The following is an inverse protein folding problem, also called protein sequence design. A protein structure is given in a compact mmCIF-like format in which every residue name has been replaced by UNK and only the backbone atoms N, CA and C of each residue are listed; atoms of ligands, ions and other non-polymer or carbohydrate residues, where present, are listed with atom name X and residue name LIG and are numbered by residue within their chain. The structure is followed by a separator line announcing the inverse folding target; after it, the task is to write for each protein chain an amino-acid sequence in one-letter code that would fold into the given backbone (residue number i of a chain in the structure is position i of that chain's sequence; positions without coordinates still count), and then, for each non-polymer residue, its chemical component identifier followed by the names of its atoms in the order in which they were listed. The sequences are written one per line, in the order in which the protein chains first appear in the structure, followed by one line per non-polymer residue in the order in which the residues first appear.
data_IF_996995017567
#
_entry.id   IF_996995017567
#
_cell.length_a   1.000
_cell.length_b   1.000
_cell.length_c   1.000
_cell.angle_alpha   90.00
_cell.angle_beta   90.00
_cell.angle_gamma   90.00
#
_symmetry.space_group_name_H-M   'P 1'
#
loop_
_entity.id
_entity.type
_entity.pdbx_description
1 polymer ?
#
# COMPACT_ATOMS: atom_id res chain seq x y z
N UNK A 1 -39.90 9.04 48.52
CA UNK A 1 -38.97 9.52 47.53
C UNK A 1 -37.56 8.77 47.06
N UNK A 2 -37.73 8.13 46.36
CA UNK A 2 -36.56 6.92 46.43
C UNK A 2 -35.35 7.48 45.29
N UNK A 3 -34.16 8.08 46.06
CA UNK A 3 -33.09 8.63 45.13
C UNK A 3 -31.89 7.60 44.43
N UNK A 4 -32.30 7.81 43.43
CA UNK A 4 -31.54 6.83 42.30
C UNK A 4 -30.20 7.40 42.43
N UNK A 5 -28.96 6.76 43.16
CA UNK A 5 -27.58 6.89 42.89
C UNK A 5 -27.35 7.14 41.28
N UNK A 6 -26.75 7.49 40.76
CA UNK A 6 -25.99 7.78 39.27
C UNK A 6 -24.85 7.54 39.95
N UNK A 7 -24.67 5.79 39.89
CA UNK A 7 -23.37 5.42 39.97
C UNK A 7 -22.62 6.02 39.08
N UNK A 8 -21.39 6.70 39.04
CA UNK A 8 -20.71 7.86 37.95
C UNK A 8 -20.48 6.20 37.36
N UNK A 9 -19.96 6.09 36.12
CA UNK A 9 -19.35 5.39 35.06
C UNK A 9 -17.46 5.49 35.48
N UNK A 10 -17.06 4.48 35.69
CA UNK A 10 -15.33 5.30 35.98
C UNK A 10 -14.69 5.12 34.58
N UNK A 11 -14.06 6.05 34.00
CA UNK A 11 -13.78 6.53 32.81
C UNK A 11 -12.58 5.57 32.54
N UNK A 12 -12.43 4.09 33.36
CA UNK A 12 -11.12 3.71 33.25
C UNK A 12 -11.42 2.68 31.88
N UNK A 13 -12.05 3.04 30.75
CA UNK A 13 -11.53 2.38 29.62
C UNK A 13 -9.96 1.63 29.15
N UNK A 14 -9.56 0.20 29.56
CA UNK A 14 -8.02 0.20 29.05
C UNK A 14 -7.63 0.88 28.20
N UNK A 15 -6.46 1.79 28.14
CA UNK A 15 -6.10 2.07 27.05
C UNK A 15 -6.15 1.26 26.03
N UNK A 16 -7.12 0.88 25.33
CA UNK A 16 -7.52 0.08 24.11
C UNK A 16 -5.78 -0.54 23.79
N UNK A 17 -5.86 -1.47 24.00
CA UNK A 17 -4.83 -2.40 23.57
C UNK A 17 -4.47 -2.31 22.13
N UNK A 18 -3.67 -1.68 21.33
CA UNK A 18 -3.72 -1.87 20.00
C UNK A 18 -3.19 -3.15 19.37
N UNK A 19 -3.58 -3.45 18.21
CA UNK A 19 -2.82 -4.70 17.89
C UNK A 19 -1.85 -4.63 16.74
N UNK A 20 -0.60 -4.68 17.03
CA UNK A 20 1.05 -4.63 16.60
C UNK A 20 0.95 -5.36 15.43
N UNK A 21 1.21 -4.33 14.55
CA UNK A 21 1.88 -5.12 12.74
C UNK A 21 3.04 -5.62 12.97
N UNK A 22 3.23 -6.69 12.09
CA UNK A 22 4.78 -7.36 11.94
C UNK A 22 6.00 -6.15 11.91
N UNK A 23 5.53 -5.21 10.52
CA UNK A 23 6.68 -4.34 10.04
C UNK A 23 5.69 -2.89 10.34
N UNK A 24 6.69 -1.97 10.32
CA UNK A 24 5.93 -0.16 10.19
C UNK A 24 6.18 0.10 9.00
N UNK A 25 4.91 0.30 8.66
CA UNK A 25 4.93 1.12 7.11
C UNK A 25 4.96 2.39 7.24
N UNK A 26 4.87 3.62 6.40
CA UNK A 26 4.84 4.68 5.78
C UNK A 26 4.03 4.63 4.68
N UNK A 27 2.69 5.59 4.78
CA UNK A 27 1.50 6.17 3.58
C UNK A 27 2.70 7.16 2.75
N UNK A 28 2.28 7.00 1.68
CA UNK A 28 3.06 8.71 1.00
C UNK A 28 2.23 8.82 -0.13
N UNK A 29 2.13 9.79 -0.59
CA UNK A 29 1.28 10.55 -1.95
C UNK A 29 2.28 11.39 -2.91
N UNK A 30 2.06 10.71 -4.02
CA UNK A 30 2.65 11.31 -5.08
C UNK A 30 1.36 12.97 -5.69
N UNK A 31 1.36 14.17 -5.67
CA UNK A 31 0.69 14.89 -6.18
C UNK A 31 0.55 14.49 -7.62
N UNK A 32 1.65 14.51 -8.33
CA UNK A 32 1.56 14.80 -9.89
C UNK A 32 1.30 16.29 -10.53
N UNK A 33 1.56 17.14 -9.96
CA UNK A 33 1.18 18.54 -10.41
C UNK A 33 2.62 19.20 -10.10
N UNK A 34 3.62 19.49 -9.42
CA UNK A 34 4.92 20.36 -9.50
C UNK A 34 5.70 19.61 -10.59
N UNK A 35 6.86 20.57 -10.99
CA UNK A 35 7.63 19.85 -12.23
C UNK A 35 8.99 19.70 -11.61
N UNK A 36 9.34 19.14 -10.13
CA UNK A 36 10.23 18.54 -9.84
C UNK A 36 9.63 17.54 -8.98
N UNK A 37 10.16 16.16 -9.50
CA UNK A 37 9.47 15.14 -8.86
C UNK A 37 9.29 14.92 -7.26
N UNK A 38 11.15 15.01 -6.66
CA UNK A 38 11.29 14.71 -5.68
C UNK A 38 10.40 16.05 -4.75
N UNK A 39 9.84 17.21 -4.91
CA UNK A 39 9.34 17.78 -4.50
C UNK A 39 7.65 17.41 -4.32
N UNK A 40 7.64 16.27 -5.37
CA UNK A 40 5.38 15.91 -5.44
C UNK A 40 5.46 14.55 -4.75
N UNK A 41 6.79 14.14 -3.94
CA UNK A 41 6.28 12.92 -3.26
C UNK A 41 6.80 13.26 -1.59
N UNK A 42 4.96 12.99 -0.52
CA UNK A 42 4.92 13.92 0.31
C UNK A 42 4.86 12.31 0.99
N UNK A 43 5.68 12.29 2.18
CA UNK A 43 5.11 11.47 3.11
C UNK A 43 4.07 12.20 4.28
N UNK A 44 2.95 11.16 4.08
CA UNK A 44 1.89 11.84 5.02
C UNK A 44 2.21 11.13 6.64
N UNK A 45 2.22 9.71 6.60
CA UNK A 45 2.45 9.32 7.95
C UNK A 45 3.01 7.81 7.91
N UNK A 46 3.46 7.26 9.10
CA UNK A 46 3.60 6.16 9.66
C UNK A 46 2.98 5.41 10.81
N UNK A 47 2.57 4.47 10.39
CA UNK A 47 1.94 3.30 11.60
C UNK A 47 2.34 2.21 11.77
N UNK A 48 2.41 1.21 12.79
CA UNK A 48 2.98 -0.43 13.21
C UNK A 48 1.44 -0.71 13.72
N UNK A 49 0.51 -0.42 13.59
CA UNK A 49 -0.69 -1.19 14.64
C UNK A 49 -2.04 -1.31 13.36
N UNK A 50 -2.76 -2.31 13.50
CA UNK A 50 -3.76 -2.44 12.90
C UNK A 50 -5.34 -0.98 13.28
N UNK A 51 -5.11 -0.26 14.30
CA UNK A 51 -5.89 0.47 14.84
C UNK A 51 -5.22 1.82 13.66
N UNK A 52 -4.24 2.11 13.59
CA UNK A 52 -3.79 3.26 13.45
C UNK A 52 -4.06 3.15 11.53
N UNK A 53 -3.47 2.02 11.17
CA UNK A 53 -4.27 1.49 9.87
C UNK A 53 -5.59 2.18 9.46
N UNK A 54 -6.42 0.86 9.91
CA UNK A 54 -8.37 1.54 9.24
C UNK A 54 -8.22 3.30 10.10
N UNK A 55 -7.62 3.79 10.94
CA UNK A 55 -7.75 4.99 11.12
C UNK A 55 -7.69 5.77 9.88
N UNK A 56 -6.32 5.68 9.44
CA UNK A 56 -5.87 6.69 7.62
C UNK A 56 -6.92 6.16 7.57
N UNK A 57 -7.11 4.51 6.57
CA UNK A 57 -8.38 4.13 5.42
C UNK A 57 -9.63 4.68 5.50
N UNK A 58 -10.10 4.87 6.97
CA UNK A 58 -11.45 5.70 7.07
C UNK A 58 -11.18 7.31 6.97
N UNK A 59 -10.25 8.07 7.23
CA UNK A 59 -10.05 9.30 6.85
C UNK A 59 -9.34 10.02 5.89
N UNK A 60 -8.80 9.16 4.95
CA UNK A 60 -8.43 8.83 3.69
C UNK A 60 -9.21 8.74 2.50
N UNK A 61 -9.12 9.87 1.33
CA UNK A 61 -9.78 9.19 -0.07
C UNK A 61 -9.33 8.15 -0.01
N UNK A 62 -10.27 6.89 -0.99
CA UNK A 62 -10.18 6.14 -1.56
C UNK A 62 -9.31 6.26 -2.99
N UNK A 63 -8.62 5.12 -3.38
CA UNK A 63 -7.80 5.54 -5.14
C UNK A 63 -8.88 6.16 -5.72
N UNK A 64 -9.90 5.78 -6.03
CA UNK A 64 -10.85 6.44 -6.80
C UNK A 64 -11.37 7.75 -6.55
N UNK A 65 -11.10 8.16 -5.78
CA UNK A 65 -11.50 9.33 -5.55
C UNK A 65 -10.07 10.66 -5.58
N UNK A 66 -8.58 9.94 -6.12
CA UNK A 66 -7.48 11.06 -6.31
C UNK A 66 -8.22 11.47 -7.55
N UNK A 67 -7.50 12.15 -7.84
CA UNK A 67 -6.96 13.47 -9.09
C UNK A 67 -6.04 12.25 -9.99
N UNK A 68 -6.25 12.58 -11.53
CA UNK A 68 -5.58 11.95 -12.39
C UNK A 68 -4.12 12.25 -12.37
N UNK A 69 -3.21 11.44 -12.47
CA UNK A 69 -1.78 12.40 -12.17
C UNK A 69 -1.52 11.90 -10.71
N UNK A 70 -2.33 11.62 -9.25
CA UNK A 70 -2.18 11.20 -8.47
C UNK A 70 -1.48 9.80 -7.60
N UNK A 71 -0.35 9.32 -6.88
CA UNK A 71 -0.03 7.75 -6.51
C UNK A 71 -0.34 7.94 -5.11
N UNK A 72 -0.89 6.94 -4.44
CA UNK A 72 -0.76 6.46 -3.60
C UNK A 72 0.30 5.16 -2.93
N UNK A 73 1.11 5.31 -1.90
CA UNK A 73 2.30 4.43 -1.45
C UNK A 73 2.31 4.13 -0.51
N UNK A 74 2.72 2.55 -0.10
CA UNK A 74 2.83 2.19 1.22
C UNK A 74 3.84 1.24 1.67
N UNK A 75 4.77 1.85 1.76
CA UNK A 75 5.81 1.07 1.78
C UNK A 75 6.46 0.73 3.07
N UNK A 76 7.09 -0.40 3.57
CA UNK A 76 7.86 -0.40 4.83
C UNK A 76 8.88 0.29 5.08
N UNK A 77 8.97 1.07 6.33
CA UNK A 77 9.55 2.27 7.02
C UNK A 77 11.14 1.73 6.49
N UNK A 78 11.55 3.01 6.37
CA UNK A 78 12.82 2.91 6.17
C UNK A 78 13.59 2.82 4.51
N UNK A 79 12.05 2.73 3.74
CA UNK A 79 11.86 2.21 2.42
C UNK A 79 11.63 3.18 1.58
N UNK A 80 12.14 4.12 0.49
CA UNK A 80 11.75 4.85 -0.33
C UNK A 80 10.70 4.55 -1.50
N UNK A 81 9.89 5.10 -1.68
CA UNK A 81 8.78 4.57 -2.98
C UNK A 81 9.53 4.77 -3.74
N UNK A 82 10.56 4.76 -4.49
CA UNK A 82 11.31 5.07 -5.55
C UNK A 82 12.91 4.04 -6.04
N UNK A 83 12.91 3.41 -7.39
CA UNK A 83 14.16 2.91 -7.63
C UNK A 83 14.97 2.60 -7.41
N UNK A 84 15.85 4.00 -7.03
CA UNK A 84 16.97 4.27 -6.27
C UNK A 84 17.55 3.33 -5.13
N UNK A 85 16.56 3.74 -4.41
CA UNK A 85 16.60 3.03 -3.11
C UNK A 85 17.10 1.84 -3.27
N UNK A 86 18.16 1.53 -1.98
CA UNK A 86 19.27 0.74 -2.08
C UNK A 86 18.43 -1.20 -1.82
N UNK A 87 17.13 -1.28 -1.12
CA UNK A 87 16.15 -1.90 -1.46
C UNK A 87 15.23 -2.26 -2.40
N UNK A 88 15.27 -1.06 -3.37
CA UNK A 88 14.35 -1.58 -4.71
C UNK A 88 15.12 -1.52 -5.76
N UNK A 89 16.52 -1.53 -6.08
CA UNK A 89 16.94 -1.23 -7.13
C UNK A 89 17.35 -2.69 -7.42
N UNK A 90 17.69 -3.54 -6.89
CA UNK A 90 17.80 -4.88 -7.49
C UNK A 90 16.81 -5.59 -7.39
N UNK A 91 15.39 -5.03 -7.18
CA UNK A 91 14.33 -5.90 -7.41
C UNK A 91 13.37 -5.64 -8.39
N UNK A 92 12.26 -5.37 -8.27
CA UNK A 92 10.88 -5.41 -9.02
C UNK A 92 9.89 -5.29 -9.15
N UNK A 93 8.76 -5.05 -9.56
CA UNK A 93 7.41 -5.76 -9.31
C UNK A 93 6.37 -6.12 -9.87
N UNK A 94 5.73 -6.78 -9.21
CA UNK A 94 3.84 -7.05 -9.39
C UNK A 94 3.13 -6.30 -10.19
N UNK A 95 3.11 -6.15 -11.38
CA UNK A 95 2.19 -5.39 -12.05
C UNK A 95 0.64 -6.03 -12.20
N UNK A 96 -0.54 -5.39 -11.88
CA UNK A 96 -2.25 -5.26 -12.25
C UNK A 96 -2.86 -3.96 -12.70
N UNK A 97 -3.15 -4.55 -14.00
CA UNK A 97 -3.58 -3.52 -15.08
C UNK A 97 -5.39 -3.28 -14.70
N UNK A 98 -5.89 -2.28 -14.34
CA UNK A 98 -7.23 -2.26 -14.37
C UNK A 98 -8.02 -1.64 -15.15
N UNK A 99 -7.22 -1.54 -16.10
CA UNK A 99 -8.05 -0.68 -17.61
C UNK A 99 -9.61 -1.42 -17.59
N UNK A 100 -10.33 -2.87 -16.90
CA UNK A 100 -11.35 -2.81 -17.33
C UNK A 100 -12.25 -3.31 -16.40
N UNK A 101 -11.77 -2.30 -15.06
CA UNK A 101 -11.93 -2.40 -14.00
C UNK A 101 -13.12 -1.18 -13.16
N UNK A 102 -13.85 -1.73 -12.80
CA UNK A 102 -14.96 -0.40 -12.17
C UNK A 102 -14.24 0.46 -11.16
N UNK A 103 -13.79 1.27 -10.88
CA UNK A 103 -13.35 2.36 -9.71
C UNK A 103 -13.61 1.71 -8.60
N UNK A 104 -14.93 0.76 -7.96
CA UNK A 104 -15.30 0.21 -6.74
C UNK A 104 -14.47 -0.89 -6.54
N UNK A 105 -13.93 -1.58 -7.62
CA UNK A 105 -13.39 -2.97 -7.73
C UNK A 105 -11.91 -2.40 -7.99
N UNK A 106 -11.16 -1.09 -8.17
CA UNK A 106 -10.07 -0.59 -7.65
C UNK A 106 -9.68 -0.27 -6.85
N UNK A 107 -10.98 0.50 -5.58
CA UNK A 107 -10.83 0.30 -4.12
C UNK A 107 -10.83 -0.59 -3.67
N UNK A 108 -11.03 -2.04 -3.81
CA UNK A 108 -11.21 -2.85 -3.25
C UNK A 108 -10.02 -3.96 -3.24
N UNK A 109 -9.42 -4.01 -4.43
CA UNK A 109 -7.95 -4.17 -4.43
C UNK A 109 -6.81 -4.04 -4.07
N UNK A 110 -7.39 -2.92 -4.07
CA UNK A 110 -6.50 -1.28 -3.54
C UNK A 110 -6.03 -1.49 -1.89
N UNK A 111 -7.53 -2.19 -0.91
CA UNK A 111 -7.38 -2.53 0.48
C UNK A 111 -6.78 -3.81 0.61
N UNK A 112 -7.50 -4.49 -0.25
CA UNK A 112 -7.32 -5.88 0.18
C UNK A 112 -5.63 -6.16 -0.13
N UNK A 113 -4.54 -5.47 -1.19
CA UNK A 113 -3.58 -5.67 -1.29
C UNK A 113 -2.93 -4.98 -0.22
N UNK A 114 -3.10 -3.76 0.33
CA UNK A 114 -2.34 -3.32 1.31
C UNK A 114 -2.97 -4.24 3.09
N UNK A 115 -4.33 -5.04 3.20
CA UNK A 115 -4.60 -6.05 4.27
C UNK A 115 -3.59 -7.38 4.44
N UNK A 116 -3.21 -7.67 2.87
CA UNK A 116 -2.42 -8.63 2.83
C UNK A 116 -1.41 -8.20 3.40
N UNK A 117 -0.86 -7.30 2.63
CA UNK A 117 0.89 -7.18 3.15
C UNK A 117 1.00 -6.44 4.26
N UNK A 118 0.19 -5.93 5.12
CA UNK A 118 0.67 -5.33 6.10
C UNK A 118 -0.04 -6.53 7.51
N UNK A 119 -0.74 -6.83 6.91
CA UNK A 119 -1.21 -9.03 7.44
C UNK A 119 0.31 -9.31 8.05
N UNK A 120 0.80 -9.36 6.80
CA UNK A 120 2.12 -10.18 7.00
C UNK A 120 1.90 -11.93 6.78
N UNK A 121 0.48 -12.19 5.44
CA UNK A 121 0.24 -13.69 5.03
C UNK A 121 0.87 -14.13 4.32
N UNK A 122 2.04 -13.59 3.59
CA UNK A 122 2.78 -14.27 2.31
C UNK A 122 4.06 -14.95 3.37
N UNK A 123 4.56 -16.06 2.46
CA UNK A 123 6.18 -16.60 2.91
C UNK A 123 7.02 -15.74 2.99
N UNK A 124 6.93 -15.11 2.02
CA UNK A 124 8.20 -14.27 1.29
C UNK A 124 7.95 -12.44 1.83
N UNK A 125 7.41 -12.38 2.79
CA UNK A 125 6.75 -11.21 3.30
C UNK A 125 8.17 -10.12 3.76
N UNK A 126 9.17 -10.70 3.83
CA UNK A 126 10.21 -10.03 4.43
C UNK A 126 11.09 -9.64 2.65
N UNK A 127 10.39 -9.68 1.62
CA UNK A 127 10.71 -9.86 0.27
C UNK A 127 10.48 -8.68 -0.29
N UNK A 128 9.12 -8.30 0.29
CA UNK A 128 8.11 -7.25 0.14
C UNK A 128 8.34 -6.03 0.56
N UNK A 129 8.77 -4.62 -0.59
CA UNK A 129 8.70 -3.51 -0.09
C UNK A 129 7.68 -3.28 0.04
N UNK A 130 6.60 -2.91 -0.75
CA UNK A 130 5.93 -1.64 -0.70
C UNK A 130 4.56 -2.15 -1.38
N UNK A 131 3.21 -1.25 -1.77
CA UNK A 131 2.40 -1.27 -2.65
C UNK A 131 2.62 0.09 -3.42
N UNK A 132 1.57 0.27 -4.49
CA UNK A 132 1.97 1.32 -5.18
C UNK A 132 0.39 1.02 -5.76
N UNK A 133 -0.77 2.32 -5.78
CA UNK A 133 -1.87 2.57 -7.12
C UNK A 133 -1.36 3.97 -7.98
N UNK A 134 -1.78 3.63 -8.69
CA UNK A 134 -1.20 4.33 -9.51
C UNK A 134 -2.69 5.19 -10.64
N UNK A 135 -3.06 6.33 -10.45
CA UNK A 135 -4.43 7.40 -10.65
C UNK A 135 -4.30 7.87 -12.31
N UNK A 136 -4.69 6.80 -13.10
CA UNK A 136 -4.35 7.39 -14.61
C UNK A 136 -5.38 7.11 -15.85
N UNK A 137 -5.81 7.25 -16.62
CA UNK A 137 -6.63 6.91 -17.68
C UNK A 137 -6.33 5.23 -17.94
N UNK A 138 -4.91 5.03 -17.23
CA UNK A 138 -5.27 2.89 -17.41
C UNK A 138 -4.49 3.17 -15.58
N UNK A 139 -5.08 2.70 -14.77
CA UNK A 139 -5.37 2.59 -13.31
C UNK A 139 -4.54 1.44 -13.19
N UNK A 140 -3.81 1.18 -12.23
CA UNK A 140 -2.39 0.22 -11.91
C UNK A 140 -2.02 -0.16 -10.75
N UNK A 141 -2.28 -1.01 -9.74
CA UNK A 141 -1.67 -1.43 -8.86
C UNK A 141 -0.23 -2.49 -9.19
N UNK A 142 0.87 -2.11 -8.48
CA UNK A 142 1.86 -2.23 -8.30
C UNK A 142 2.47 -2.99 -6.74
N UNK A 143 2.74 -4.63 -6.72
CA UNK A 143 3.27 -5.02 -5.28
C UNK A 143 4.72 -5.19 -5.79
N UNK A 144 5.71 -4.28 -4.99
CA UNK A 144 7.19 -3.65 -5.14
C UNK A 144 7.96 -4.93 -4.01
N UNK A 145 9.36 -5.96 -5.06
CA UNK A 145 9.80 -6.74 -4.09
C UNK A 145 11.04 -6.64 -4.25
N UNK A 146 12.14 -6.51 -3.13
CA UNK A 146 13.46 -6.43 -2.84
C UNK A 146 14.23 -6.71 -3.75
N UNK A 147 14.08 -8.18 -4.20
CA UNK A 147 14.80 -9.44 -5.10
C UNK A 147 13.79 -9.60 -6.39
N UNK A 148 14.59 -10.17 -7.00
CA UNK A 148 14.01 -10.58 -8.88
C UNK A 148 14.25 -12.33 -8.56
N UNK A 149 14.53 -12.68 -7.23
CA UNK A 149 14.90 -14.23 -7.11
C UNK A 149 13.64 -15.10 -7.82
N UNK A 150 13.71 -16.09 -8.26
CA UNK A 150 12.56 -16.73 -8.87
C UNK A 150 11.69 -17.39 -7.76
N UNK A 151 11.89 -17.95 -6.40
CA UNK A 151 11.13 -18.18 -5.48
C UNK A 151 9.63 -17.42 -4.60
N UNK A 152 10.92 -15.67 -4.11
CA UNK A 152 10.42 -14.92 -3.43
C UNK A 152 9.12 -14.18 -4.44
N UNK A 153 9.59 -13.94 -5.68
CA UNK A 153 8.67 -13.35 -6.88
C UNK A 153 7.83 -14.07 -7.16
N UNK A 154 7.98 -15.67 -7.48
CA UNK A 154 6.52 -16.66 -7.91
C UNK A 154 5.31 -16.89 -7.03
N UNK A 155 6.23 -17.18 -5.84
CA UNK A 155 5.15 -17.67 -4.30
C UNK A 155 4.30 -16.34 -3.95
N UNK A 156 4.59 -15.03 -3.67
CA UNK A 156 3.64 -13.65 -3.81
C UNK A 156 2.89 -13.63 -5.52
N UNK A 157 3.51 -13.94 -6.45
CA UNK A 157 2.86 -13.35 -7.60
C UNK A 157 1.78 -14.36 -7.57
N UNK A 158 2.41 -16.00 -7.28
CA UNK A 158 1.10 -16.69 -7.23
C UNK A 158 -0.39 -16.08 -5.96
N UNK A 159 0.05 -16.07 -4.62
CA UNK A 159 -0.83 -16.10 -3.84
C UNK A 159 -1.76 -14.66 -4.31
N UNK A 160 -0.80 -13.40 -4.71
CA UNK A 160 -1.85 -12.41 -5.29
C UNK A 160 -2.82 -12.71 -6.49
N UNK A 161 -2.28 -13.31 -7.56
CA UNK A 161 -2.96 -13.78 -8.77
C UNK A 161 -4.76 -14.79 -7.99
N UNK A 162 -3.92 -15.41 -7.23
CA UNK A 162 -4.76 -16.21 -6.55
C UNK A 162 -6.38 -15.50 -5.58
N UNK A 163 -5.99 -14.70 -4.51
CA UNK A 163 -6.97 -13.90 -4.26
C UNK A 163 -7.47 -12.81 -4.69
N UNK A 164 -7.13 -12.28 -5.78
CA UNK A 164 -7.90 -11.11 -6.71
C UNK A 164 -8.53 -11.75 -7.61
N UNK A 165 -8.33 -13.03 -7.89
CA UNK A 165 -9.31 -13.66 -9.14
C UNK A 165 -8.55 -12.85 -10.32
N UNK A 166 -7.31 -12.50 -10.49
CA UNK A 166 -6.78 -11.42 -11.90
C UNK A 166 -7.17 -11.91 -12.74
N UNK A 167 -7.82 -11.17 -13.82
CA UNK A 167 -7.31 -11.56 -15.35
C UNK A 167 -5.96 -11.73 -16.24
N UNK A 168 -6.27 -12.16 -17.09
CA UNK A 168 -5.07 -12.45 -17.38
C UNK A 168 -3.52 -11.58 -17.84
N UNK A 169 -3.54 -9.77 -17.32
CA UNK A 169 -2.85 -9.02 -17.20
C UNK A 169 -2.40 -8.59 -16.25
N UNK A 170 -1.23 -9.73 -15.25
CA UNK A 170 -0.72 -9.26 -14.26
C UNK A 170 0.70 -10.31 -14.40
N UNK A 171 1.75 -9.26 -14.08
CA UNK A 171 3.34 -9.61 -14.77
C UNK A 171 4.50 -8.79 -14.20
N UNK A 172 4.75 -9.66 -13.94
CA UNK A 172 6.49 -9.14 -13.21
C UNK A 172 6.95 -8.90 -14.11
N UNK A 173 7.77 -6.92 -13.37
CA UNK A 173 8.49 -6.47 -14.38
C UNK A 173 9.77 -6.12 -13.03
N UNK A 174 10.85 -6.25 -14.10
CA UNK A 174 12.13 -5.80 -13.17
C UNK A 174 12.63 -4.51 -12.48
N UNK A 175 12.92 -3.77 -11.93
CA UNK A 175 13.19 -2.27 -11.85
C UNK A 175 14.18 -2.23 -13.22
N UNK A 176 14.03 -1.17 -13.85
CA UNK A 176 15.18 -0.84 -14.81
C UNK A 176 15.83 0.46 -14.25
N UNK A 177 16.83 0.12 -14.03
CA UNK A 177 17.78 1.05 -13.78
C UNK A 177 18.00 2.22 -14.70
N UNK A 178 17.68 2.33 -16.10
CA UNK A 178 18.17 2.57 -17.11
C UNK A 178 17.27 4.14 -17.58
N UNK A 179 15.80 3.58 -16.88
CA UNK A 179 14.66 4.95 -17.12
C UNK A 179 14.64 4.88 -15.65
N UNK A 180 14.07 6.63 -15.50
CA UNK A 180 13.51 7.07 -14.17
C UNK A 180 12.22 6.62 -14.65
N UNK A 181 11.48 6.41 -13.67
CA UNK A 181 9.58 6.14 -13.83
C UNK A 181 8.85 7.25 -14.55
N UNK A 182 9.83 8.50 -14.65
CA UNK A 182 9.06 9.46 -14.75
C UNK A 182 9.80 10.37 -15.91
N UNK A 183 10.60 9.97 -16.82
CA UNK A 183 10.89 10.24 -18.01
C UNK A 183 9.48 10.44 -18.69
N UNK A 184 8.91 11.63 -18.88
CA UNK A 184 7.76 11.83 -19.81
C UNK A 184 8.23 11.29 -21.54
#
# INVERSE_FOLDING_TARGET
MSSTVIESVSSDLPERMKHPLRDEWTFWLLMGDKKNWEDNLEKLTSFNTVEDYWCLYHHMKVPSELKLGQDYMIFKKGIQPMWEDPHNKKGGRWLIMLDRMTSAHMDSIWADTVLILIGATLEHTDDICGVVVNVRDKNKISVWMKTNDSDPVLEVGRKLRKQFKIPYKFNYYKHNSSKSMYSM
#
